data_IF_627563095928
#
_entry.id   IF_627563095928
#
_cell.length_a   1.000
_cell.length_b   1.000
_cell.length_c   1.000
_cell.angle_alpha   90.00
_cell.angle_beta   90.00
_cell.angle_gamma   90.00
#
_symmetry.space_group_name_H-M   'P 1'
#
loop_
_entity.id
_entity.type
_entity.pdbx_description
1 polymer ?
#
# COMPACT_ATOMS: atom_id res chain seq x y z
N UNK A 1 11.24 18.94 20.65
CA UNK A 1 10.39 18.00 20.81
C UNK A 1 10.14 16.46 20.04
N UNK A 2 10.47 17.16 19.01
CA UNK A 2 9.94 15.95 17.60
C UNK A 2 10.75 15.15 17.66
N UNK A 3 12.27 14.51 18.11
CA UNK A 3 12.95 13.23 18.00
C UNK A 3 12.58 12.70 19.13
N UNK A 4 12.06 12.87 20.10
CA UNK A 4 11.68 11.38 20.90
C UNK A 4 10.62 10.99 20.75
N UNK A 5 10.38 11.23 19.29
CA UNK A 5 8.71 9.88 19.10
C UNK A 5 9.14 8.77 17.81
N UNK A 6 10.32 9.24 17.10
CA UNK A 6 10.68 8.15 16.10
C UNK A 6 9.85 7.96 15.43
N UNK A 7 10.54 8.55 14.30
CA UNK A 7 9.56 8.39 12.32
C UNK A 7 10.36 7.41 11.86
N UNK A 8 9.14 6.64 11.33
CA UNK A 8 8.60 5.56 10.46
C UNK A 8 8.14 5.31 9.38
N UNK A 9 8.24 4.43 8.51
CA UNK A 9 7.42 4.39 7.59
C UNK A 9 6.79 2.74 8.20
N UNK A 10 5.28 2.70 7.11
CA UNK A 10 4.76 1.16 7.18
C UNK A 10 5.11 0.63 6.06
N UNK A 11 4.94 -0.36 5.72
CA UNK A 11 5.66 -1.07 4.25
C UNK A 11 4.18 -2.25 4.15
N UNK A 12 3.59 -2.06 3.26
CA UNK A 12 2.66 -3.30 2.89
C UNK A 12 2.92 -4.36 2.59
N UNK A 13 2.72 -5.55 3.47
CA UNK A 13 2.61 -6.82 2.50
C UNK A 13 1.05 -7.39 2.26
N UNK A 14 1.69 -8.06 1.20
CA UNK A 14 0.59 -8.20 0.25
C UNK A 14 0.56 -9.96 0.22
N UNK A 15 -0.64 -10.01 -0.91
CA UNK A 15 -0.91 -11.66 -1.08
C UNK A 15 -0.77 -11.65 -2.27
N UNK A 16 -0.67 -12.72 -3.50
CA UNK A 16 -0.32 -12.96 -4.78
C UNK A 16 -1.64 -11.97 -5.22
N UNK A 17 -2.93 -11.69 -4.63
CA UNK A 17 -4.05 -11.45 -5.40
C UNK A 17 -3.96 -9.74 -5.37
N UNK A 18 -3.00 -9.07 -4.50
CA UNK A 18 -2.68 -8.03 -4.17
C UNK A 18 -3.54 -7.20 -3.08
N UNK A 19 -3.97 -8.25 -2.03
CA UNK A 19 -4.74 -7.83 -0.66
C UNK A 19 -3.30 -7.55 0.00
N UNK A 20 -4.26 -6.13 0.57
CA UNK A 20 -3.37 -5.99 1.81
C UNK A 20 -3.21 -6.83 3.24
N UNK A 21 -2.59 -7.32 3.83
CA UNK A 21 -2.39 -8.05 5.13
C UNK A 21 -1.71 -7.71 6.22
N UNK A 22 -0.68 -7.00 6.60
CA UNK A 22 -0.62 -6.64 6.93
C UNK A 22 0.62 -5.23 6.79
N UNK A 23 0.33 -4.77 7.69
CA UNK A 23 2.02 -3.26 7.62
C UNK A 23 3.12 -3.53 8.57
N UNK A 24 4.09 -4.05 7.70
CA UNK A 24 5.14 -3.76 8.30
C UNK A 24 5.90 -2.76 9.01
N UNK A 25 5.76 -2.42 10.32
CA UNK A 25 6.53 -1.38 10.96
C UNK A 25 8.34 -1.11 10.47
N UNK A 26 8.66 -0.10 10.01
CA UNK A 26 9.82 0.35 9.72
C UNK A 26 10.22 1.75 10.33
N UNK A 27 10.94 1.90 11.71
CA UNK A 27 11.27 2.48 12.30
C UNK A 27 12.86 2.63 12.49
N UNK A 28 13.67 2.35 11.47
CA UNK A 28 15.18 1.38 11.35
C UNK A 28 15.65 0.91 12.51
N UNK A 29 16.76 1.10 13.13
CA UNK A 29 18.13 0.05 14.13
C UNK A 29 17.16 1.00 15.15
N UNK A 30 16.08 0.51 15.95
CA UNK A 30 15.32 1.13 17.03
C UNK A 30 16.43 0.53 18.16
N UNK A 31 16.78 1.22 19.41
CA UNK A 31 17.43 0.79 20.73
C UNK A 31 16.23 -0.11 21.54
N UNK A 32 16.85 -0.88 22.02
CA UNK A 32 15.93 -2.08 22.68
C UNK A 32 14.69 -1.33 23.57
N UNK A 33 15.29 -0.16 23.86
CA UNK A 33 13.55 0.80 24.62
C UNK A 33 12.65 1.43 23.63
N UNK A 34 12.65 1.34 22.28
CA UNK A 34 12.25 1.67 21.60
C UNK A 34 10.93 0.92 20.99
N UNK A 35 11.11 -0.54 21.24
CA UNK A 35 9.66 -1.66 21.02
C UNK A 35 8.83 -1.32 21.76
N UNK A 36 8.78 -0.59 22.74
CA UNK A 36 7.73 -0.17 23.92
C UNK A 36 7.21 0.92 23.42
N UNK A 37 7.86 1.95 23.05
CA UNK A 37 7.31 3.31 22.44
C UNK A 37 6.61 3.09 21.25
N UNK A 38 7.12 1.64 20.33
CA UNK A 38 6.71 1.86 19.07
C UNK A 38 5.12 1.32 19.52
N UNK A 39 5.38 0.39 20.22
CA UNK A 39 3.91 -0.56 21.10
C UNK A 39 2.72 0.49 21.58
N UNK A 40 3.57 1.44 22.47
CA UNK A 40 2.58 2.62 22.83
C UNK A 40 2.50 3.54 21.88
N UNK A 41 2.93 4.14 20.55
CA UNK A 41 2.09 4.66 19.36
C UNK A 41 1.42 3.66 18.99
N UNK A 42 1.38 2.46 18.38
CA UNK A 42 0.37 1.49 17.87
C UNK A 42 -1.14 1.84 18.57
N UNK A 43 -1.13 1.94 19.93
CA UNK A 43 -2.13 2.22 20.99
C UNK A 43 -2.36 3.31 20.55
N UNK A 44 -1.43 4.64 20.96
CA UNK A 44 -2.11 5.72 20.93
C UNK A 44 -3.04 6.45 19.66
N UNK A 45 -2.42 6.05 18.88
CA UNK A 45 -2.89 6.22 17.57
C UNK A 45 -4.44 5.31 16.94
N UNK A 46 -4.42 4.47 17.56
CA UNK A 46 -5.69 3.60 17.68
C UNK A 46 -5.63 3.04 16.36
N UNK A 47 -4.39 2.23 15.70
CA UNK A 47 -3.84 1.96 14.77
C UNK A 47 -4.87 0.59 13.89
N UNK A 48 -5.11 -0.18 15.21
CA UNK A 48 -6.23 -1.43 15.18
C UNK A 48 -7.44 -0.76 15.01
N UNK A 49 -7.74 -0.09 15.24
CA UNK A 49 -9.48 0.88 15.41
C UNK A 49 -9.70 1.07 13.86
N UNK A 50 -8.56 1.63 13.47
CA UNK A 50 -8.88 2.53 12.23
C UNK A 50 -7.54 1.75 11.20
N UNK A 51 -7.67 0.71 10.74
CA UNK A 51 -7.16 -0.37 10.41
C UNK A 51 -8.09 -1.86 10.18
N UNK A 52 -9.05 -1.68 9.64
CA UNK A 52 -9.94 -2.97 10.32
C UNK A 52 -9.01 -4.36 9.07
N UNK A 53 -9.03 -5.24 9.88
CA UNK A 53 -8.77 -6.37 9.42
C UNK A 53 -7.04 -6.93 9.05
N UNK A 54 -6.40 -5.58 9.36
CA UNK A 54 -5.00 -5.51 8.75
C UNK A 54 -3.98 -5.97 10.41
N UNK A 55 -3.18 -6.65 9.79
CA UNK A 55 -2.14 -7.16 11.37
C UNK A 55 -1.02 -6.01 11.09
N UNK A 56 -0.13 -5.70 12.09
CA UNK A 56 1.19 -5.20 11.93
C UNK A 56 2.04 -5.98 12.53
N UNK A 57 2.73 -6.19 11.17
CA UNK A 57 4.10 -7.11 11.72
C UNK A 57 5.38 -6.21 12.49
N UNK A 58 5.83 -6.28 13.65
CA UNK A 58 7.07 -5.61 14.51
C UNK A 58 7.98 -6.54 14.89
N UNK A 59 9.41 -6.12 14.30
CA UNK A 59 10.75 -6.94 14.41
C UNK A 59 11.01 -6.44 15.80
N UNK A 60 11.68 -7.64 16.53
CA UNK A 60 11.73 -7.30 17.74
C UNK A 60 13.40 -8.71 18.14
N UNK A 61 14.22 -7.54 18.25
CA UNK A 61 15.46 -8.31 18.55
C UNK A 61 15.67 -9.05 19.49
N UNK A 62 15.17 -8.70 20.81
CA UNK A 62 14.89 -9.44 21.93
C UNK A 62 13.59 -9.37 22.57
N UNK A 63 12.44 -10.55 22.43
CA UNK A 63 11.08 -10.73 23.27
C UNK A 63 11.03 -10.27 24.37
N UNK A 64 12.36 -10.76 25.22
CA UNK A 64 12.17 -10.39 26.47
C UNK A 64 12.22 -8.99 26.74
N UNK A 65 12.17 -7.95 26.11
CA UNK A 65 12.32 -6.60 26.32
C UNK A 65 10.52 -5.81 26.31
N UNK A 66 9.88 -6.94 25.21
CA UNK A 66 8.66 -6.53 25.11
C UNK A 66 7.54 -6.70 26.64
N UNK A 67 6.72 -5.91 27.28
CA UNK A 67 6.60 -5.26 28.36
C UNK A 67 5.05 -6.62 29.26
N UNK A 68 5.76 -7.03 30.19
CA UNK A 68 4.69 -8.85 30.50
C UNK A 68 3.16 -8.12 30.11
N UNK A 69 2.59 -6.94 30.41
CA UNK A 69 1.31 -6.72 30.79
C UNK A 69 0.82 -6.07 29.22
N UNK A 70 1.51 -6.26 28.26
CA UNK A 70 1.10 -5.77 26.55
C UNK A 70 0.14 -6.18 25.94
N UNK A 71 -0.62 -7.24 26.57
CA UNK A 71 -1.71 -8.03 26.16
C UNK A 71 -2.73 -7.61 26.61
N UNK A 72 -2.65 -6.31 27.89
CA UNK A 72 -3.65 -5.69 28.10
C UNK A 72 -3.67 -4.25 27.20
N UNK A 73 -2.59 -3.68 26.38
CA UNK A 73 -2.30 -2.69 26.07
C UNK A 73 -2.77 -3.14 24.45
N UNK A 74 -2.34 -3.89 23.75
CA UNK A 74 -2.84 -4.07 22.60
C UNK A 74 -3.45 -5.22 22.14
N UNK A 75 -3.89 -5.56 20.99
CA UNK A 75 -4.78 -6.44 20.58
C UNK A 75 -3.77 -7.33 19.75
N UNK A 76 -3.16 -8.26 20.88
CA UNK A 76 -2.07 -9.03 20.21
C UNK A 76 -2.74 -10.14 19.16
N UNK A 77 -3.74 -10.30 18.69
CA UNK A 77 -4.83 -11.06 17.84
C UNK A 77 -4.23 -10.72 16.21
N UNK A 78 -4.38 -9.21 16.46
CA UNK A 78 -3.61 -8.32 15.32
C UNK A 78 -2.21 -8.13 15.07
N UNK A 79 -1.25 -8.52 16.06
CA UNK A 79 0.17 -8.35 15.80
C UNK A 79 0.64 -9.31 15.70
N UNK A 80 1.86 -9.18 14.41
CA UNK A 80 3.13 -10.44 13.74
C UNK A 80 4.05 -9.65 14.71
N UNK A 81 4.76 -10.66 15.44
CA UNK A 81 6.48 -10.38 15.92
C UNK A 81 7.01 -11.28 15.23
N UNK A 82 8.12 -10.10 14.37
CA UNK A 82 9.20 -10.95 13.20
C UNK A 82 10.27 -11.26 14.38
N UNK A 83 10.65 -12.20 14.94
CA UNK A 83 12.03 -12.51 16.05
C UNK A 83 12.78 -13.26 14.90
N UNK A 84 14.08 -12.88 15.25
CA UNK A 84 15.37 -13.50 14.77
C UNK A 84 15.34 -14.87 15.58
N UNK A 85 15.55 -15.95 14.13
CA UNK A 85 16.09 -17.51 14.85
C UNK A 85 17.05 -17.66 15.92
N UNK A 86 18.03 -17.42 15.20
CA UNK A 86 19.12 -17.01 16.82
C UNK A 86 18.77 -16.18 18.01
N UNK A 87 17.76 -15.28 18.49
CA UNK A 87 17.00 -15.14 19.36
C UNK A 87 15.93 -16.16 20.50
N UNK A 88 15.79 -16.99 19.27
CA UNK A 88 14.72 -17.88 19.84
C UNK A 88 15.36 -19.23 20.05
N UNK A 89 16.88 -19.58 20.04
CA UNK A 89 17.14 -20.49 20.56
C UNK A 89 17.34 -20.38 22.03
N UNK A 90 17.20 -19.16 22.80
CA UNK A 90 17.35 -19.11 24.11
C UNK A 90 15.89 -19.67 24.60
N UNK A 91 16.06 -20.57 25.82
CA UNK A 91 14.71 -20.99 26.29
C UNK A 91 13.89 -19.94 27.33
N UNK A 92 14.82 -18.99 28.02
CA UNK A 92 13.38 -17.88 28.41
C UNK A 92 13.10 -17.19 27.22
N UNK A 93 13.30 -16.85 25.92
CA UNK A 93 12.84 -16.35 25.10
C UNK A 93 11.59 -17.18 24.62
N UNK A 94 12.02 -18.35 24.45
CA UNK A 94 10.96 -19.38 23.64
C UNK A 94 9.81 -19.27 24.98
N UNK A 95 9.84 -19.48 25.72
CA UNK A 95 9.07 -19.33 26.85
C UNK A 95 8.05 -18.02 26.60
N UNK A 96 8.90 -16.86 26.78
CA UNK A 96 7.92 -15.51 25.89
C UNK A 96 7.31 -15.67 24.94
N UNK A 97 7.93 -16.28 23.99
CA UNK A 97 7.12 -16.70 22.58
C UNK A 97 6.03 -17.27 23.23
N UNK A 98 6.23 -19.02 23.64
CA UNK A 98 4.74 -19.58 24.53
C UNK A 98 3.90 -18.96 24.63
N UNK A 99 4.23 -17.55 25.60
CA UNK A 99 3.35 -16.48 26.16
C UNK A 99 2.34 -15.76 25.11
N UNK A 100 3.44 -14.82 24.08
CA UNK A 100 2.78 -14.21 23.44
C UNK A 100 1.97 -14.94 22.41
N UNK A 101 2.24 -16.53 21.86
CA UNK A 101 0.82 -17.40 20.98
C UNK A 101 -0.01 -18.11 22.07
N UNK A 102 0.33 -18.07 23.24
CA UNK A 102 -1.02 -18.38 24.22
C UNK A 102 -2.14 -17.52 24.22
N UNK A 103 -1.90 -16.59 23.78
CA UNK A 103 -2.63 -14.53 24.24
C UNK A 103 -2.87 -14.14 22.39
N UNK A 104 -2.48 -14.86 21.40
CA UNK A 104 -3.12 -15.04 20.22
C UNK A 104 -2.39 -13.94 19.38
N UNK A 105 -0.99 -13.34 19.73
CA UNK A 105 -0.54 -12.70 19.17
C UNK A 105 0.49 -14.09 17.66
N UNK A 106 0.65 -13.71 16.50
CA UNK A 106 0.95 -14.36 15.49
C UNK A 106 2.47 -14.10 15.89
N UNK A 107 3.68 -15.21 15.68
CA UNK A 107 5.15 -15.29 15.12
C UNK A 107 5.79 -15.46 14.04
N UNK A 108 6.49 -14.80 13.70
CA UNK A 108 7.05 -15.11 12.05
C UNK A 108 8.67 -15.36 12.16
N UNK A 109 9.56 -16.23 11.96
CA UNK A 109 11.22 -16.57 12.58
C UNK A 109 11.46 -15.94 11.53
N UNK A 110 12.74 -14.77 11.59
CA UNK A 110 13.37 -13.85 10.67
C UNK A 110 14.97 -14.16 10.94
N UNK A 111 15.58 -12.97 9.95
CA UNK A 111 16.90 -13.63 9.75
C UNK A 111 17.33 -14.98 9.72
N UNK A 112 16.79 -15.70 8.99
CA UNK A 112 17.29 -17.34 8.43
C UNK A 112 18.30 -17.11 7.79
N UNK A 113 19.60 -17.78 8.32
CA UNK A 113 20.88 -18.02 7.66
C UNK A 113 21.11 -19.47 7.60
N UNK A 114 21.21 -20.13 6.13
CA UNK A 114 22.08 -21.26 5.72
C UNK A 114 22.51 -22.10 6.85
N UNK A 115 22.78 -22.19 7.98
CA UNK A 115 22.79 -23.35 8.85
C UNK A 115 21.63 -23.38 9.37
N UNK A 116 20.75 -22.58 9.57
CA UNK A 116 19.24 -22.38 10.35
C UNK A 116 18.89 -23.56 9.66
N UNK A 117 19.20 -25.20 10.05
CA UNK A 117 18.25 -25.88 9.92
C UNK A 117 17.18 -27.19 11.13
N UNK A 118 17.33 -25.67 12.39
CA UNK A 118 16.00 -25.81 13.00
C UNK A 118 15.80 -24.73 13.55
N UNK A 119 14.32 -24.34 13.72
CA UNK A 119 14.13 -22.96 14.16
C UNK A 119 13.28 -23.65 15.62
N UNK A 120 12.63 -22.68 16.43
CA UNK A 120 11.91 -22.41 17.33
C UNK A 120 10.76 -23.29 17.42
N UNK A 121 10.36 -24.74 18.03
CA UNK A 121 9.09 -25.85 17.57
C UNK A 121 7.75 -25.29 17.12
N UNK A 122 7.80 -24.46 17.47
CA UNK A 122 6.27 -22.95 18.23
C UNK A 122 6.23 -22.86 16.38
N UNK A 123 7.26 -22.35 15.67
CA UNK A 123 6.79 -21.62 14.81
C UNK A 123 6.37 -21.81 13.46
N UNK A 124 5.12 -21.08 12.71
CA UNK A 124 4.27 -21.48 11.56
C UNK A 124 4.32 -20.86 10.46
N UNK A 125 5.57 -19.57 10.82
CA UNK A 125 5.69 -18.73 9.51
C UNK A 125 6.91 -18.43 9.87
N UNK A 126 7.90 -18.17 8.53
CA UNK A 126 9.19 -17.68 8.39
C UNK A 126 8.87 -16.47 7.27
N UNK A 127 10.23 -15.86 7.72
CA UNK A 127 10.09 -14.80 6.62
C UNK A 127 11.72 -14.53 6.50
N UNK A 128 11.70 -14.39 5.01
CA UNK A 128 13.20 -14.34 4.09
C UNK A 128 13.08 -13.15 3.79
N UNK A 129 14.45 -13.11 3.05
CA UNK A 129 15.15 -11.42 3.03
C UNK A 129 15.35 -12.42 1.28
N UNK A 130 14.74 -11.91 0.34
CA UNK A 130 14.36 -12.35 -1.16
C UNK A 130 14.84 -11.26 -2.10
N UNK A 131 16.11 -9.77 -1.54
CA UNK A 131 16.46 -9.25 -2.04
C UNK A 131 17.38 -9.66 -3.59
N UNK A 132 18.05 -11.02 -3.60
CA UNK A 132 18.70 -11.37 -4.55
C UNK A 132 18.09 -12.39 -5.44
N UNK A 133 17.83 -13.37 -4.71
CA UNK A 133 16.68 -14.29 -4.96
C UNK A 133 16.40 -15.29 -3.97
N UNK A 134 15.86 -16.68 -4.37
CA UNK A 134 15.18 -17.44 -3.45
C UNK A 134 15.79 -17.97 -2.89
N UNK A 135 16.56 -17.89 -1.36
CA UNK A 135 17.85 -18.74 -1.20
C UNK A 135 17.52 -20.22 -1.32
N UNK A 136 18.49 -21.16 -2.23
CA UNK A 136 17.88 -22.26 -1.55
C UNK A 136 17.58 -23.22 -0.95
N UNK A 137 18.23 -23.13 0.35
CA UNK A 137 18.38 -23.40 1.73
C UNK A 137 17.13 -23.25 2.75
N UNK A 138 16.32 -22.46 2.24
CA UNK A 138 14.79 -22.30 2.84
C UNK A 138 14.01 -23.43 1.97
N UNK A 139 13.91 -23.66 1.08
CA UNK A 139 13.07 -24.98 0.45
C UNK A 139 13.03 -26.02 1.37
N UNK A 140 13.58 -26.81 2.16
CA UNK A 140 13.60 -27.84 3.15
C UNK A 140 12.52 -27.37 4.37
N UNK A 141 12.96 -25.69 4.39
CA UNK A 141 11.48 -24.90 5.37
C UNK A 141 10.25 -24.98 5.34
N UNK A 142 10.33 -24.89 4.07
CA UNK A 142 9.08 -24.26 3.16
C UNK A 142 8.37 -25.27 3.53
N UNK A 143 9.04 -26.71 2.92
CA UNK A 143 8.15 -28.41 3.02
C UNK A 143 7.35 -28.38 4.07
N UNK A 144 8.65 -28.08 5.32
CA UNK A 144 8.43 -28.36 6.50
C UNK A 144 7.23 -28.03 7.61
N UNK A 145 7.53 -26.75 7.08
CA UNK A 145 5.83 -25.90 7.54
C UNK A 145 4.93 -25.15 6.45
N UNK A 146 4.73 -26.33 5.73
CA UNK A 146 3.53 -26.26 4.48
C UNK A 146 2.41 -25.56 5.19
N UNK A 147 1.78 -24.97 4.47
CA UNK A 147 0.90 -24.02 4.29
C UNK A 147 0.40 -22.78 5.22
N UNK A 148 2.11 -22.50 5.85
CA UNK A 148 2.50 -21.59 6.57
C UNK A 148 2.01 -20.32 5.38
N UNK A 149 2.15 -19.29 6.14
CA UNK A 149 1.77 -17.85 5.15
C UNK A 149 2.93 -17.30 5.58
N UNK A 150 3.98 -17.79 4.84
CA UNK A 150 5.77 -17.31 4.56
C UNK A 150 5.47 -16.10 4.13
N UNK A 151 6.48 -14.81 4.42
CA UNK A 151 6.65 -13.45 4.19
C UNK A 151 8.03 -14.09 3.35
N UNK A 152 7.92 -13.31 1.96
CA UNK A 152 9.00 -13.32 1.28
C UNK A 152 9.32 -11.70 0.74
N UNK A 153 10.38 -10.88 1.77
CA UNK A 153 10.74 -9.45 2.14
C UNK A 153 11.75 -8.96 0.89
N UNK A 154 11.66 -7.85 0.59
CA UNK A 154 12.29 -7.01 -0.25
C UNK A 154 13.02 -7.84 -1.54
N UNK A 155 11.41 -8.10 -2.16
CA UNK A 155 11.60 -8.59 -3.82
C UNK A 155 11.78 -7.04 -4.69
N UNK A 156 13.00 -7.43 -5.22
CA UNK A 156 12.66 -6.17 -5.91
C UNK A 156 12.13 -6.09 -7.49
N UNK A 157 11.57 -6.89 -7.84
CA UNK A 157 10.84 -7.19 -9.26
C UNK A 157 9.68 -8.20 -9.34
N UNK A 158 8.46 -8.09 -10.32
CA UNK A 158 7.26 -9.01 -10.13
C UNK A 158 7.97 -10.52 -10.51
N UNK A 159 8.92 -11.01 -11.22
CA UNK A 159 9.29 -12.38 -11.81
C UNK A 159 9.94 -12.79 -10.11
N UNK A 160 10.36 -12.37 -9.57
CA UNK A 160 10.90 -13.14 -7.94
C UNK A 160 9.74 -13.20 -7.28
N UNK A 161 8.72 -11.99 -7.36
CA UNK A 161 7.15 -12.10 -6.74
C UNK A 161 6.77 -13.97 -7.13
N UNK A 162 6.56 -13.73 -8.64
CA UNK A 162 5.99 -15.15 -9.05
C UNK A 162 6.66 -16.53 -8.41
N UNK A 163 8.28 -16.85 -8.75
CA UNK A 163 8.93 -17.40 -8.20
C UNK A 163 8.66 -18.08 -6.91
N UNK A 164 8.68 -16.75 -5.71
CA UNK A 164 8.25 -16.84 -4.41
C UNK A 164 6.95 -17.71 -4.32
N UNK A 165 6.15 -16.85 -5.11
CA UNK A 165 4.58 -18.01 -4.89
C UNK A 165 4.91 -19.34 -5.38
N UNK A 166 5.60 -19.64 -6.40
CA UNK A 166 5.76 -20.79 -6.53
C UNK A 166 6.59 -21.84 -5.72
N UNK A 167 7.71 -21.35 -5.06
CA UNK A 167 8.34 -21.54 -4.10
C UNK A 167 7.65 -21.69 -2.91
N UNK A 168 6.30 -21.45 -2.58
CA UNK A 168 5.28 -21.80 -1.45
C UNK A 168 5.33 -20.51 -0.65
N UNK A 169 6.02 -19.27 -0.69
CA UNK A 169 5.11 -18.23 -0.17
C UNK A 169 3.95 -17.26 -0.56
N UNK A 170 3.47 -16.96 0.08
CA UNK A 170 2.04 -16.62 0.30
C UNK A 170 1.69 -15.15 0.28
N UNK A 171 2.76 -14.35 1.63
CA UNK A 171 3.07 -13.34 1.54
C UNK A 171 4.16 -12.40 1.20
N UNK A 172 4.09 -11.45 0.61
CA UNK A 172 5.11 -10.83 -0.45
C UNK A 172 5.59 -9.09 0.22
N UNK A 173 6.82 -8.81 0.07
CA UNK A 173 6.73 -7.17 0.55
C UNK A 173 8.00 -6.81 -0.56
N UNK A 174 8.00 -5.42 -0.79
CA UNK A 174 9.16 -4.89 -1.27
C UNK A 174 8.85 -4.23 -3.14
N UNK A 175 9.64 -3.74 -3.01
CA UNK A 175 9.78 -3.02 -4.37
C UNK A 175 9.48 -3.55 -6.18
N UNK A 176 8.62 -5.10 -5.43
CA UNK A 176 8.46 -5.52 -7.35
C UNK A 176 7.07 -4.49 -7.83
N UNK A 177 6.01 -4.20 -6.69
CA UNK A 177 5.09 -3.31 -7.37
C UNK A 177 5.67 -2.11 -7.94
N UNK A 178 6.80 -1.78 -8.03
CA UNK A 178 7.10 -1.17 -8.61
C UNK A 178 7.61 -0.99 -10.10
N UNK A 179 7.67 -2.03 -9.93
CA UNK A 179 8.50 -3.06 -11.76
C UNK A 179 7.66 -4.01 -11.71
N UNK A 180 6.30 -3.73 -12.28
CA UNK A 180 5.22 -4.58 -13.11
C UNK A 180 6.08 -5.49 -14.19
N UNK A 181 5.38 -6.49 -14.15
CA UNK A 181 6.08 -6.58 -15.91
C UNK A 181 5.75 -6.25 -16.71
N UNK A 182 6.53 -5.85 -17.86
CA UNK A 182 6.17 -5.43 -19.26
C UNK A 182 4.58 -5.91 -19.42
N UNK A 183 3.90 -4.94 -19.35
CA UNK A 183 2.70 -5.18 -20.29
C UNK A 183 2.40 -4.95 -21.56
N UNK A 184 3.14 -5.92 -22.50
CA UNK A 184 2.96 -5.73 -23.98
C UNK A 184 2.27 -5.69 -25.06
N UNK A 185 0.99 -5.98 -23.97
CA UNK A 185 -0.27 -6.31 -25.00
C UNK A 185 -0.79 -4.84 -25.69
N UNK A 186 -0.72 -4.61 -26.69
CA UNK A 186 -1.46 -3.71 -27.39
C UNK A 186 -2.78 -3.34 -27.26
N UNK A 187 -3.66 -4.23 -27.14
CA UNK A 187 -4.85 -4.09 -26.23
C UNK A 187 -4.70 -3.45 -25.01
N UNK A 188 -4.24 -3.36 -24.12
CA UNK A 188 -4.52 -3.06 -22.89
C UNK A 188 -3.82 -1.28 -22.74
N UNK A 189 -2.69 -1.47 -23.89
CA UNK A 189 -2.72 0.36 -24.01
C UNK A 189 -3.51 1.26 -24.66
N UNK A 190 -4.23 0.06 -25.87
CA UNK A 190 -5.64 1.39 -26.35
C UNK A 190 -6.51 1.36 -25.40
N UNK A 191 -6.70 0.55 -24.54
CA UNK A 191 -8.03 0.52 -23.39
C UNK A 191 -7.19 1.73 -22.18
N UNK A 192 -6.55 2.03 -21.83
CA UNK A 192 -5.33 2.67 -20.70
C UNK A 192 -5.37 4.11 -21.92
N UNK A 193 -4.87 4.35 -23.03
CA UNK A 193 -5.46 5.17 -23.67
C UNK A 193 -6.85 6.33 -23.85
N UNK A 194 -7.69 5.27 -23.91
CA UNK A 194 -9.14 5.66 -23.64
C UNK A 194 -9.96 6.17 -22.16
N UNK A 195 -8.71 5.53 -21.33
CA UNK A 195 -9.35 6.40 -19.75
C UNK A 195 -8.48 7.60 -19.39
N UNK A 196 -7.24 7.05 -20.11
CA UNK A 196 -5.89 8.96 -19.99
C UNK A 196 -7.06 10.14 -20.84
N UNK A 197 -7.70 9.58 -22.16
CA UNK A 197 -8.67 10.93 -22.50
C UNK A 197 -9.43 11.10 -22.05
N UNK A 198 -10.40 9.77 -21.18
CA UNK A 198 -11.50 10.47 -20.30
C UNK A 198 -11.11 10.98 -19.21
N UNK A 199 -10.13 10.94 -18.39
CA UNK A 199 -9.74 11.62 -17.45
C UNK A 199 -9.02 13.38 -17.75
N UNK A 200 -8.76 13.34 -18.71
CA UNK A 200 -8.59 14.89 -19.44
C UNK A 200 -10.01 15.45 -19.33
N UNK A 201 -10.59 15.06 -20.03
CA UNK A 201 -12.40 15.58 -20.12
C UNK A 201 -12.83 15.80 -19.00
N UNK A 202 -12.67 14.88 -17.73
CA UNK A 202 -13.30 15.08 -16.34
C UNK A 202 -12.06 16.16 -15.88
N UNK A 203 -10.99 16.18 -16.04
CA UNK A 203 -10.32 17.32 -15.09
C UNK A 203 -10.44 19.17 -15.64
N UNK A 204 -10.56 18.97 -17.41
CA UNK A 204 -11.25 19.75 -17.76
C UNK A 204 -12.86 20.55 -17.50
N UNK A 205 -13.17 19.85 -16.61
CA UNK A 205 -15.33 19.73 -16.75
C UNK A 205 -15.70 19.80 -17.71
N UNK A 206 -15.32 19.16 -18.69
CA UNK A 206 -15.77 18.80 -20.13
C UNK A 206 -17.10 18.47 -20.25
N UNK A 207 -18.18 19.15 -21.28
CA UNK A 207 -19.71 18.59 -21.32
C UNK A 207 -19.86 16.99 -21.06
N UNK A 208 -20.85 16.96 -20.31
CA UNK A 208 -20.81 15.26 -20.38
C UNK A 208 -21.09 14.63 -21.65
N UNK A 209 -21.34 15.05 -22.61
CA UNK A 209 -22.02 14.30 -23.87
C UNK A 209 -20.26 14.18 -24.23
N UNK A 210 -19.12 14.86 -24.09
CA UNK A 210 -17.69 14.24 -24.78
C UNK A 210 -17.58 13.02 -24.08
N UNK A 211 -18.07 13.01 -22.58
CA UNK A 211 -17.84 11.48 -21.79
C UNK A 211 -18.63 10.65 -22.27
N UNK A 212 -19.86 10.64 -23.03
CA UNK A 212 -20.69 9.67 -22.95
C UNK A 212 -19.97 8.99 -24.62
N UNK A 213 -19.54 10.36 -24.94
CA UNK A 213 -18.97 9.57 -26.36
C UNK A 213 -17.93 8.57 -26.19
N UNK A 214 -17.19 8.62 -25.17
CA UNK A 214 -16.19 7.83 -25.10
C UNK A 214 -16.30 6.64 -24.19
N UNK A 215 -17.12 6.61 -23.40
CA UNK A 215 -18.26 5.33 -22.98
C UNK A 215 -18.46 4.58 -23.57
N UNK A 216 -19.10 4.96 -25.16
CA UNK A 216 -19.93 4.08 -25.70
C UNK A 216 -18.92 3.59 -26.60
N UNK A 217 -17.51 3.59 -26.51
CA UNK A 217 -16.66 3.29 -27.13
C UNK A 217 -15.92 1.91 -26.35
N UNK A 218 -16.50 1.89 -25.30
CA UNK A 218 -15.99 0.66 -24.52
C UNK A 218 -16.49 0.49 -23.35
N UNK A 219 -17.36 -0.56 -24.36
CA UNK A 219 -18.69 -1.82 -23.34
C UNK A 219 -18.37 -2.07 -21.90
N UNK A 220 -17.05 -2.61 -22.12
CA UNK A 220 -16.55 -3.00 -20.57
C UNK A 220 -16.44 -1.84 -19.41
N UNK A 221 -16.13 -0.68 -20.03
CA UNK A 221 -16.17 0.19 -19.56
C UNK A 221 -17.45 0.82 -18.58
N UNK A 222 -18.31 0.72 -20.05
CA UNK A 222 -19.84 1.77 -19.90
C UNK A 222 -20.66 0.16 -19.11
N UNK A 223 -19.87 -1.14 -18.69
CA UNK A 223 -20.56 -1.79 -18.03
C UNK A 223 -19.86 -1.48 -16.39
N UNK A 224 -19.12 -1.35 -16.50
CA UNK A 224 -18.67 -1.16 -14.88
C UNK A 224 -18.91 0.24 -14.10
N UNK A 225 -18.67 1.32 -15.16
CA UNK A 225 -19.72 2.67 -14.50
C UNK A 225 -20.97 2.45 -14.00
N UNK A 226 -21.67 1.45 -14.80
CA UNK A 226 -22.83 0.98 -14.27
C UNK A 226 -23.03 0.53 -13.17
N UNK A 227 -21.87 -1.38 -12.86
CA UNK A 227 -22.06 -1.58 -11.67
C UNK A 227 -21.42 -0.41 -10.45
N UNK A 228 -20.56 0.48 -10.62
CA UNK A 228 -20.14 1.38 -10.04
C UNK A 228 -20.97 1.98 -9.08
N UNK A 229 -22.27 2.45 -9.98
CA UNK A 229 -23.15 3.25 -9.95
C UNK A 229 -24.41 2.52 -8.90
N UNK A 230 -24.79 1.20 -9.37
CA UNK A 230 -25.69 0.23 -8.89
C UNK A 230 -24.77 -0.10 -7.35
N UNK A 231 -23.71 -0.33 -6.97
CA UNK A 231 -23.09 -0.54 -5.92
C UNK A 231 -22.77 0.14 -5.41
N UNK A 232 -22.72 1.91 -5.36
CA UNK A 232 -23.10 2.78 -4.24
C UNK A 232 -24.85 3.75 -3.89
N UNK A 233 -25.31 2.50 -4.66
CA UNK A 233 -26.69 3.21 -5.22
C UNK A 233 -27.05 2.42 -4.08
N UNK A 234 -27.04 1.37 -2.95
CA UNK A 234 -27.58 0.36 -1.71
C UNK A 234 -28.98 1.56 -0.94
N UNK A 235 -28.94 2.87 -1.42
CA UNK A 235 -30.12 3.46 -0.43
C UNK A 235 -31.23 3.84 -1.84
N UNK A 236 -30.91 3.46 -2.80
CA UNK A 236 -32.09 3.88 -3.85
C UNK A 236 -32.59 2.87 -4.91
N UNK A 237 -33.93 2.72 -5.46
CA UNK A 237 -34.24 1.74 -6.84
C UNK A 237 -34.00 2.67 -7.45
N UNK A 238 -33.21 3.78 -8.17
CA UNK A 238 -32.78 4.91 -9.36
C UNK A 238 -32.50 3.33 -10.24
N UNK A 239 -32.72 3.25 -11.65
CA UNK A 239 -32.52 2.08 -12.71
C UNK A 239 -32.09 3.10 -13.78
N UNK A 240 -30.57 3.42 -13.62
CA UNK A 240 -30.32 4.23 -14.67
C UNK A 240 -30.30 3.97 -16.05
N UNK A 241 -30.54 4.54 -16.90
CA UNK A 241 -30.56 4.49 -18.13
C UNK A 241 -30.23 5.10 -19.63
N UNK A 242 -29.09 6.23 -18.61
CA UNK A 242 -28.11 6.31 -19.61
C UNK A 242 -26.67 6.80 -18.84
N UNK A 243 -25.61 7.11 -19.69
CA UNK A 243 -24.36 7.42 -19.61
C UNK A 243 -24.66 8.92 -18.65
N UNK A 244 -25.33 10.32 -19.21
CA UNK A 244 -25.39 11.50 -18.25
C UNK A 244 -26.12 10.87 -17.00
N UNK A 245 -26.88 9.92 -16.62
CA UNK A 245 -27.91 10.18 -15.67
C UNK A 245 -26.33 9.32 -14.74
N UNK A 246 -26.37 8.10 -15.01
CA UNK A 246 -24.88 7.91 -14.07
C UNK A 246 -23.63 8.44 -13.68
N UNK A 247 -23.21 9.27 -14.94
CA UNK A 247 -22.20 10.40 -14.40
C UNK A 247 -22.77 11.48 -13.80
N UNK A 248 -23.81 12.22 -13.41
CA UNK A 248 -24.78 12.70 -12.93
C UNK A 248 -25.02 12.60 -11.63
N UNK A 249 -25.49 11.32 -11.54
CA UNK A 249 -25.41 10.19 -10.05
C UNK A 249 -24.09 10.32 -9.06
N UNK A 250 -23.16 10.16 -10.07
CA UNK A 250 -22.07 9.69 -9.40
C UNK A 250 -21.31 10.72 -9.15
N UNK A 251 -21.34 11.81 -9.75
CA UNK A 251 -20.57 13.15 -9.62
C UNK A 251 -19.09 12.96 -10.81
N UNK A 252 -18.70 14.12 -10.89
CA UNK A 252 -17.41 14.43 -11.95
C UNK A 252 -16.33 14.30 -10.83
N UNK A 253 -16.30 14.19 -9.55
CA UNK A 253 -14.75 14.29 -8.83
C UNK A 253 -15.17 12.66 -8.41
N UNK A 254 -16.08 11.79 -8.18
CA UNK A 254 -15.79 10.43 -7.63
C UNK A 254 -15.59 9.86 -9.11
N UNK A 255 -16.28 10.37 -9.90
CA UNK A 255 -15.81 9.52 -11.98
C UNK A 255 -14.20 9.56 -11.67
N UNK A 256 -13.77 10.76 -11.74
CA UNK A 256 -11.97 11.11 -11.34
C UNK A 256 -11.62 10.41 -10.86
N UNK A 257 -12.00 10.06 -9.90
CA UNK A 257 -11.44 9.02 -8.67
C UNK A 257 -11.66 7.51 -8.63
N UNK A 258 -12.91 7.14 -9.75
CA UNK A 258 -12.74 5.81 -10.03
C UNK A 258 -12.09 5.36 -11.13
N UNK A 259 -11.89 6.37 -12.50
CA UNK A 259 -11.46 5.99 -13.43
C UNK A 259 -9.66 6.43 -13.32
N UNK A 260 -9.55 7.11 -12.17
CA UNK A 260 -8.00 7.17 -11.91
C UNK A 260 -7.67 5.91 -11.25
N UNK A 261 -8.50 5.19 -10.67
CA UNK A 261 -7.99 3.73 -9.81
C UNK A 261 -8.44 2.64 -10.96
N UNK A 262 -9.29 2.76 -11.64
CA UNK A 262 -9.18 2.09 -12.73
C UNK A 262 -8.30 1.60 -13.59
N UNK A 263 -7.29 2.89 -13.95
CA UNK A 263 -6.32 2.74 -15.03
C UNK A 263 -4.80 2.12 -14.11
N UNK A 264 -5.21 1.21 -13.22
CA UNK A 264 -4.37 0.66 -12.25
C UNK A 264 -4.82 -0.94 -12.50
N UNK A 265 -6.05 -0.82 -11.89
CA UNK A 265 -7.14 -2.05 -12.44
C UNK A 265 -7.45 -2.87 -13.38
N UNK A 266 -7.28 -2.00 -14.44
CA UNK A 266 -7.53 -2.97 -15.86
C UNK A 266 -6.00 -3.73 -16.05
N UNK A 267 -6.74 -4.77 -16.07
CA UNK A 267 -5.91 -6.15 -16.40
C UNK A 267 -6.38 -7.09 -17.18
N UNK A 268 -5.94 -7.29 -18.28
CA UNK A 268 -6.82 -8.79 -19.22
C UNK A 268 -6.02 -9.82 -19.10
N UNK A 269 -5.63 -9.95 -17.93
CA UNK A 269 -4.50 -11.39 -18.16
C UNK A 269 -6.08 -12.14 -16.61
N UNK A 270 -6.63 -13.12 -17.36
CA UNK A 270 -7.22 -14.03 -16.27
C UNK A 270 -6.79 -14.77 -14.97
N UNK A 271 -6.10 -13.85 -14.44
CA UNK A 271 -5.55 -14.54 -12.91
C UNK A 271 -6.27 -13.96 -11.90
N UNK A 272 -6.86 -12.83 -11.82
CA UNK A 272 -7.92 -12.40 -11.15
C UNK A 272 -7.16 -11.67 -10.09
N UNK A 273 -5.91 -11.51 -10.49
CA UNK A 273 -5.15 -10.20 -9.70
C UNK A 273 -4.89 -9.28 -9.79
N UNK A 274 -4.82 -8.17 -8.98
CA UNK A 274 -4.93 -6.84 -9.16
C UNK A 274 -3.40 -6.39 -9.62
N UNK A 275 -2.94 -5.32 -10.06
CA UNK A 275 -1.94 -4.59 -10.71
C UNK A 275 -0.99 -4.39 -9.27
N UNK A 276 -0.09 -4.78 -8.76
CA UNK A 276 1.00 -4.39 -7.78
C UNK A 276 0.83 -2.90 -7.61
N UNK A 277 1.31 -2.17 -9.03
CA UNK A 277 1.29 -0.79 -8.54
C UNK A 277 -0.10 -0.10 -8.03
N UNK A 278 -1.47 -0.75 -8.08
CA UNK A 278 -2.25 -0.22 -7.70
C UNK A 278 -2.74 0.46 -6.07
N UNK A 279 -2.39 -0.77 -5.21
CA UNK A 279 -2.09 -0.30 -4.23
C UNK A 279 -1.62 0.96 -3.46
N UNK A 280 -0.23 0.93 -3.94
CA UNK A 280 0.89 1.84 -3.83
C UNK A 280 0.33 3.57 -4.67
N UNK A 281 -0.15 3.45 -5.90
CA UNK A 281 -0.40 4.44 -6.29
C UNK A 281 -2.04 5.28 -5.39
N UNK A 282 -2.90 4.02 -4.87
CA UNK A 282 -3.91 4.49 -3.74
C UNK A 282 -3.39 4.92 -2.31
N UNK A 283 -2.44 4.54 -1.82
CA UNK A 283 -1.42 5.19 -0.65
C UNK A 283 -1.21 6.43 -1.02
N UNK A 284 -0.22 6.62 -1.87
CA UNK A 284 0.23 8.28 -2.49
C UNK A 284 -0.84 9.14 -2.77
N UNK A 285 -2.11 8.74 -3.58
CA UNK A 285 -3.03 9.15 -3.47
C UNK A 285 -3.69 10.08 -2.54
N UNK A 286 -4.41 9.16 -1.27
CA UNK A 286 -5.01 9.20 0.03
C UNK A 286 -3.70 9.83 1.07
N UNK A 287 -2.82 9.29 1.23
CA UNK A 287 -1.55 10.70 1.29
C UNK A 287 -1.13 11.71 1.05
N UNK A 288 -1.59 12.19 0.13
CA UNK A 288 -1.60 13.36 -0.26
C UNK A 288 -2.46 13.90 -0.06
N UNK A 289 -3.63 13.41 -0.52
CA UNK A 289 -4.97 14.18 0.47
C UNK A 289 -5.12 14.67 1.66
N UNK A 290 -4.35 13.73 2.39
CA UNK A 290 -4.65 13.46 4.18
C UNK A 290 -3.84 14.75 4.38
N UNK A 291 -2.37 15.06 3.64
CA UNK A 291 -1.75 15.70 4.30
C UNK A 291 -1.84 17.47 3.41
N UNK A 292 -3.10 17.35 2.48
CA UNK A 292 -3.04 18.68 1.97
C UNK A 292 -4.19 19.09 2.77
N UNK A 293 -5.38 18.43 3.26
CA UNK A 293 -6.65 18.38 4.48
C UNK A 293 -6.02 18.90 5.76
N UNK A 294 -4.60 18.06 6.26
CA UNK A 294 -4.09 18.48 7.27
C UNK A 294 -3.73 19.89 7.50
N UNK A 295 -2.96 20.26 6.39
CA UNK A 295 -2.78 22.04 6.00
C UNK A 295 -3.65 22.88 5.64
N UNK A 296 -4.54 22.62 5.86
CA UNK A 296 -6.35 22.77 5.54
C UNK A 296 -6.85 23.64 4.18
N UNK A 297 -6.07 22.72 3.26
CA UNK A 297 -6.41 23.00 1.66
C UNK A 297 -8.09 22.62 1.10
N UNK A 298 -8.12 23.38 0.30
CA UNK A 298 -9.90 23.41 -0.02
C UNK A 298 -10.07 22.11 -0.81
N UNK A 299 -11.41 22.17 -1.09
CA UNK A 299 -11.68 20.90 -2.18
C UNK A 299 -10.81 20.82 -3.51
N UNK A 300 -10.99 22.03 -4.27
CA UNK A 300 -10.00 21.59 -5.04
C UNK A 300 -8.58 21.35 -5.35
N UNK A 301 -7.74 21.76 -3.83
CA UNK A 301 -6.63 21.69 -3.94
C UNK A 301 -6.39 19.94 -3.50
N UNK A 302 -7.41 19.51 -2.81
CA UNK A 302 -7.21 17.83 -1.92
C UNK A 302 -7.40 17.35 -3.36
N UNK A 303 -8.71 17.58 -4.19
CA UNK A 303 -8.52 16.80 -5.80
C UNK A 303 -7.83 16.99 -6.80
N UNK A 304 -6.56 18.41 -6.73
CA UNK A 304 -5.27 18.44 -6.97
C UNK A 304 -4.08 17.14 -6.32
N UNK A 305 -4.26 17.01 -5.08
CA UNK A 305 -3.18 16.28 -3.99
C UNK A 305 -3.59 15.11 -4.28
N UNK A 306 -4.55 14.54 -4.71
CA UNK A 306 -5.08 13.25 -4.94
C UNK A 306 -4.59 12.83 -6.48
N UNK A 307 -4.72 13.44 -7.26
CA UNK A 307 -4.41 13.59 -8.45
C UNK A 307 -3.14 12.93 -8.89
N UNK A 308 -2.04 13.93 -8.48
CA UNK A 308 -1.00 13.90 -8.15
C UNK A 308 -0.31 12.75 -7.75
N UNK A 309 -0.58 12.45 -6.14
CA UNK A 309 -0.09 10.93 -5.89
C UNK A 309 -0.85 9.75 -7.20
N UNK A 310 -2.18 10.00 -7.30
CA UNK A 310 -2.68 9.05 -8.25
C UNK A 310 -1.58 8.59 -9.92
N UNK A 311 -1.08 9.90 -9.96
CA UNK A 311 -0.27 9.95 -11.56
C UNK A 311 1.24 10.08 -11.76
N UNK A 312 1.65 10.14 -9.85
CA UNK A 312 3.37 9.64 -9.70
C UNK A 312 3.66 8.17 -10.37
N UNK A 313 2.62 7.51 -10.42
CA UNK A 313 3.50 5.82 -10.68
C UNK A 313 2.91 5.63 -12.19
N UNK A 314 2.20 6.73 -13.18
CA UNK A 314 2.36 6.26 -14.72
C UNK A 314 3.17 5.96 -15.44
N UNK A 315 4.45 6.54 -15.01
CA UNK A 315 5.56 5.98 -15.81
C UNK A 315 5.98 4.79 -15.23
N UNK A 316 5.72 3.91 -14.59
CA UNK A 316 5.95 2.48 -13.90
C UNK A 316 4.87 1.95 -14.98
N UNK A 317 3.48 2.54 -14.61
CA UNK A 317 2.41 1.46 -15.25
C UNK A 317 2.67 1.74 -16.78
N UNK A 318 3.06 2.86 -17.65
CA UNK A 318 3.19 2.53 -18.82
C UNK A 318 4.18 2.11 -19.80
N UNK A 319 5.66 2.32 -18.94
CA UNK A 319 6.41 2.16 -19.31
C UNK A 319 7.44 2.88 -19.91
N UNK A 320 6.57 4.04 -20.24
CA UNK A 320 7.15 5.34 -21.04
C UNK A 320 7.54 6.53 -19.53
N UNK A 321 8.40 7.66 -20.19
CA UNK A 321 8.84 8.76 -19.50
C UNK A 321 7.26 9.13 -19.20
N UNK A 322 7.11 9.87 -17.65
CA UNK A 322 6.14 10.28 -17.00
C UNK A 322 5.30 11.40 -18.02
N UNK A 323 6.61 12.47 -18.33
CA UNK A 323 6.17 13.29 -19.56
C UNK A 323 4.85 13.13 -20.78
N UNK A 324 5.58 12.24 -21.09
CA UNK A 324 5.04 11.76 -22.47
C UNK A 324 3.29 11.02 -22.04
N UNK A 325 3.53 10.18 -20.88
CA UNK A 325 2.13 9.72 -20.73
C UNK A 325 1.19 10.80 -19.92
N UNK A 326 1.90 12.23 -19.58
CA UNK A 326 0.87 13.43 -19.24
C UNK A 326 0.30 14.27 -20.49
N UNK A 327 1.43 14.98 -21.23
CA UNK A 327 1.13 15.42 -22.46
C UNK A 327 -0.39 15.05 -22.84
N UNK A 328 -1.12 14.26 -23.06
CA UNK A 328 -2.41 14.27 -23.43
C UNK A 328 -3.61 14.80 -22.54
N UNK A 329 -3.26 14.92 -21.07
CA UNK A 329 -4.34 14.92 -20.53
C UNK A 329 -4.64 16.62 -19.46
N UNK A 330 -3.61 17.24 -20.63
CA UNK A 330 -3.82 18.88 -20.34
C UNK A 330 -4.22 19.43 -18.28
N UNK A 331 -3.19 18.81 -17.82
CA UNK A 331 -3.26 19.34 -16.46
C UNK A 331 -2.86 20.63 -16.49
N UNK A 332 -3.21 21.20 -15.00
CA UNK A 332 -3.30 22.64 -14.62
C UNK A 332 -1.54 22.05 -14.28
N UNK A 333 -0.58 23.72 -14.36
CA UNK A 333 0.91 24.01 -14.44
C UNK A 333 1.37 23.41 -12.87
N UNK A 334 0.36 23.82 -11.45
CA UNK A 334 0.82 22.89 -10.40
C UNK A 334 0.98 21.93 -10.13
N UNK A 335 0.00 21.22 -10.76
CA UNK A 335 0.19 19.40 -10.94
C UNK A 335 1.17 18.84 -11.59
N UNK A 336 1.70 19.79 -12.90
CA UNK A 336 2.78 19.25 -13.99
C UNK A 336 3.97 19.24 -13.13
N UNK A 337 4.28 20.59 -12.20
CA UNK A 337 5.03 21.05 -12.07
C UNK A 337 5.43 20.13 -10.37
N UNK A 338 4.18 19.74 -9.80
CA UNK A 338 4.83 18.82 -8.72
C UNK A 338 5.05 17.28 -9.57
N UNK A 339 4.80 17.04 -10.47
CA UNK A 339 4.74 15.62 -10.61
C UNK A 339 6.02 15.33 -11.81
N UNK A 340 6.56 16.31 -12.48
CA UNK A 340 7.59 16.92 -13.15
C UNK A 340 8.86 17.10 -12.34
N UNK A 341 8.68 18.19 -11.43
CA UNK A 341 9.58 18.85 -10.94
C UNK A 341 9.87 18.95 -9.18
N UNK A 342 8.96 18.04 -9.05
CA UNK A 342 8.76 18.11 -7.28
C UNK A 342 8.63 19.28 -6.67
N UNK A 343 8.36 20.56 -7.84
CA UNK A 343 7.92 22.12 -6.94
C UNK A 343 6.63 22.39 -6.54
N UNK A 344 6.77 23.59 -5.63
CA UNK A 344 5.96 24.06 -4.82
C UNK A 344 5.31 22.92 -3.97
N UNK A 345 4.06 23.36 -3.61
CA UNK A 345 3.62 23.35 -2.27
C UNK A 345 2.67 21.00 -2.51
N UNK A 346 2.65 20.64 -3.55
CA UNK A 346 2.56 19.70 -4.13
C UNK A 346 3.67 18.74 -4.60
N UNK A 347 4.34 19.58 -4.83
CA UNK A 347 5.49 18.31 -5.31
C UNK A 347 6.55 18.38 -3.89
N UNK A 348 6.45 19.08 -2.98
CA UNK A 348 6.99 18.79 -1.65
C UNK A 348 6.48 17.63 -0.91
N UNK A 349 4.89 17.99 -1.07
CA UNK A 349 4.05 16.70 -0.58
C UNK A 349 4.38 15.31 -1.29
N UNK A 350 4.87 15.52 -2.45
CA UNK A 350 4.41 13.95 -3.57
C UNK A 350 6.64 13.69 -2.89
N UNK A 351 7.27 14.24 -2.88
CA UNK A 351 8.41 13.90 -2.43
C UNK A 351 8.49 12.92 -0.97
N UNK A 352 7.87 13.54 0.18
CA UNK A 352 7.57 13.15 1.16
C UNK A 352 6.80 11.56 1.35
N UNK A 353 5.61 11.81 0.43
CA UNK A 353 5.14 10.44 0.46
C UNK A 353 5.99 9.61 -0.52
N UNK A 354 6.66 9.87 -1.15
CA UNK A 354 7.60 8.78 -1.83
C UNK A 354 8.45 8.70 -1.31
N UNK A 355 9.27 9.13 -0.14
CA UNK A 355 9.47 8.25 0.89
C UNK A 355 8.97 7.57 1.98
N UNK A 356 7.98 7.99 2.00
CA UNK A 356 6.88 7.61 3.09
C UNK A 356 7.06 5.98 2.33
N UNK A 357 6.72 5.95 1.25
CA UNK A 357 6.25 4.25 0.02
C UNK A 357 7.22 3.66 0.48
N UNK A 358 8.66 3.98 1.08
CA UNK A 358 10.02 3.14 0.61
C UNK A 358 9.92 2.66 2.37
N UNK A 359 11.42 1.94 2.38
CA UNK A 359 11.87 1.91 3.79
C UNK A 359 12.68 2.85 4.10
N UNK A 360 12.53 2.85 5.54
CA UNK A 360 13.13 4.30 6.16
C UNK A 360 14.41 4.98 5.76
N UNK A 361 15.60 3.77 5.55
CA UNK A 361 16.72 3.97 4.85
C UNK A 361 17.13 5.81 4.40
N UNK A 362 16.02 6.18 3.69
CA UNK A 362 16.12 7.23 2.72
C UNK A 362 15.02 8.19 3.11
N UNK A 363 14.54 8.48 4.26
CA UNK A 363 13.41 9.26 4.70
C UNK A 363 14.41 10.61 5.15
N UNK A 364 13.69 11.38 4.94
CA UNK A 364 14.43 12.40 5.38
C UNK A 364 13.17 13.25 6.47
N UNK A 365 13.23 13.51 7.57
CA UNK A 365 12.11 14.01 8.40
C UNK A 365 12.20 15.52 8.36
N UNK A 366 13.18 16.30 8.16
CA UNK A 366 13.10 17.53 7.30
C UNK A 366 11.89 17.84 6.81
N UNK A 367 11.65 17.00 5.90
CA UNK A 367 10.33 17.02 4.52
C UNK A 367 8.95 17.38 5.38
N UNK A 368 8.92 16.88 6.86
CA UNK A 368 7.49 16.69 7.34
C UNK A 368 7.13 17.78 8.03
N UNK A 369 8.58 19.15 8.73
CA UNK A 369 8.45 20.26 9.47
C UNK A 369 8.64 21.03 8.03
N UNK A 370 8.92 20.76 7.40
CA UNK A 370 8.81 21.75 5.96
C UNK A 370 7.23 22.03 5.44
N UNK A 371 6.46 21.02 5.71
CA UNK A 371 5.38 20.93 5.12
C UNK A 371 4.37 21.70 6.52
N UNK A 372 5.36 22.06 7.74
CA UNK A 372 4.25 22.15 8.76
C UNK A 372 3.66 21.41 9.63
N UNK A 373 4.17 19.60 9.10
CA UNK A 373 3.17 18.74 10.04
C UNK A 373 4.19 18.72 11.33
N UNK A 374 2.98 18.30 11.98
CA UNK A 374 4.00 17.26 13.57
C UNK A 374 4.12 15.90 13.10
N UNK A 375 4.99 15.09 13.44
CA UNK A 375 5.11 13.47 13.61
C UNK A 375 3.57 12.77 13.54
N UNK A 376 2.86 13.60 14.86
CA UNK A 376 1.77 13.13 14.75
C UNK A 376 0.72 13.25 13.75
N UNK A 377 0.49 14.30 13.16
CA UNK A 377 -0.24 14.81 11.60
C UNK A 377 0.62 13.66 10.41
N UNK A 378 1.97 13.20 10.48
CA UNK A 378 1.90 12.71 9.39
C UNK A 378 1.32 11.38 9.71
N UNK A 379 1.62 10.22 11.24
CA UNK A 379 0.87 9.65 11.07
C UNK A 379 -0.28 9.06 11.01
N UNK A 380 -1.24 9.90 11.26
CA UNK A 380 -2.29 10.20 11.10
C UNK A 380 -2.98 10.08 9.43
N UNK A 381 -2.24 11.35 8.59
CA UNK A 381 -2.50 10.68 7.50
C UNK A 381 -1.63 9.20 6.92
N UNK A 382 -0.78 8.69 7.56
CA UNK A 382 -0.35 7.65 7.12
C UNK A 382 -1.55 6.07 7.23
N UNK A 383 -2.20 6.53 8.74
CA UNK A 383 -3.07 5.34 8.95
C UNK A 383 -4.47 6.14 7.86
N UNK A 384 -4.81 6.94 7.33
CA UNK A 384 -6.07 7.14 6.94
C UNK A 384 -5.63 6.77 6.06
N UNK A 385 -4.04 7.27 5.13
CA UNK A 385 -3.96 6.24 3.74
C UNK A 385 -4.29 4.59 3.79
N UNK A 386 -3.83 3.86 4.78
CA UNK A 386 -4.23 3.05 4.53
C UNK A 386 -4.83 2.42 4.73
N UNK A 387 -6.04 2.87 5.59
CA UNK A 387 -7.31 2.21 5.78
C UNK A 387 -8.30 2.53 4.53
N UNK A 388 -7.70 3.76 3.40
CA UNK A 388 -8.32 3.42 2.19
C UNK A 388 -8.24 2.84 1.31
N UNK A 389 -6.37 2.28 1.31
CA UNK A 389 -5.88 1.39 0.59
C UNK A 389 -6.33 0.02 0.73
N UNK A 390 -6.77 -0.12 2.15
CA UNK A 390 -7.70 -1.51 2.71
C UNK A 390 -8.66 -2.02 1.62
N UNK A 391 -9.66 -0.81 2.18
CA UNK A 391 -10.83 -0.46 1.43
C UNK A 391 -10.95 -0.55 0.03
N UNK A 392 -9.81 0.01 -1.01
CA UNK A 392 -9.71 -0.11 -2.16
C UNK A 392 -9.61 -1.74 -2.75
N UNK A 393 -8.28 -2.32 -1.77
CA UNK A 393 -8.27 -3.75 -2.26
C UNK A 393 -9.22 -4.72 -1.74
N UNK A 394 -10.27 -4.45 -1.41
CA UNK A 394 -11.31 -5.73 -0.62
C UNK A 394 -12.46 -4.76 -1.95
N UNK A 395 -12.86 -3.88 -2.38
CA UNK A 395 -14.05 -3.75 -3.19
C UNK A 395 -13.48 -3.91 -4.71
N UNK A 396 -12.16 -4.46 -5.23
CA UNK A 396 -12.06 -4.59 -6.10
C UNK A 396 -11.67 -5.65 -6.28
#
# INVERSE_FOLDING_TARGET
>A
MTQARGIGTFLPVMNSKQQLLALQADFGALPIGDVIALLQFLHEKEIFSRLSGISVLVRIADPLLVPADIDTRLPLARILFAVPVKAAEDKDVQTRLKYFNSHGARIIMDDLQAHDNAIWEGAKKISVDCSKDIPAHIKPLLFRLHGGDHLAQHLPHAALQEQAHEAGFKWFSGDYAFHPPASNKAADATARTRLLKLLGLVARDAESRELEELFKQDATLSFMLFKLVSSAAFAQTVRVSSFGQAINLLGRRQLQRWLQLLLYARQQDHSGSLNPLMPRAAFRASLMEAICLKRGGNKDELDCAFMVGMFSLLDKLFGNPLVEVLQPLNLNTDVLDALLHKSGTLGKSLDLVERADRPLKDFDVGLIEELGLSADDYYDCMITAYAWVNQVCQDM
#
